data_IF_703672860213
#
_entry.id   IF_703672860213
#
_cell.length_a   1.000
_cell.length_b   1.000
_cell.length_c   1.000
_cell.angle_alpha   90.00
_cell.angle_beta   90.00
_cell.angle_gamma   90.00
#
_symmetry.space_group_name_H-M   'P 1'
#
loop_
_entity.id
_entity.type
_entity.pdbx_description
1 polymer ?
#
# COMPACT_ATOMS: atom_id res chain seq x y z
N UNK A 1 3.19 -7.99 -19.09
CA UNK A 1 2.51 -8.85 -17.81
C UNK A 1 1.83 -7.73 -16.72
N UNK A 2 0.88 -8.02 -17.05
CA UNK A 2 0.01 -7.11 -16.13
C UNK A 2 -1.03 -7.88 -15.88
N UNK A 3 -0.77 -8.40 -14.40
CA UNK A 3 -2.32 -8.56 -13.25
C UNK A 3 -2.83 -7.54 -12.32
N UNK A 4 -2.84 -6.48 -13.15
CA UNK A 4 -3.84 -5.60 -12.70
C UNK A 4 -5.20 -5.96 -12.55
N UNK A 5 -5.48 -7.39 -12.15
CA UNK A 5 -7.15 -7.75 -12.46
C UNK A 5 -7.56 -8.48 -11.32
N UNK A 6 -7.12 -8.20 -10.01
CA UNK A 6 -7.18 -8.24 -9.40
C UNK A 6 -7.76 -6.91 -7.82
N UNK A 7 -6.95 -5.87 -8.32
CA UNK A 7 -6.87 -4.77 -7.86
C UNK A 7 -8.88 -3.82 -7.91
N UNK A 8 -9.82 -4.37 -6.97
CA UNK A 8 -10.93 -3.77 -6.76
C UNK A 8 -10.86 -2.17 -6.31
N UNK A 9 -10.20 -1.71 -5.66
CA UNK A 9 -9.67 -0.18 -5.03
C UNK A 9 -8.58 -0.03 -4.73
N UNK A 10 -8.17 1.07 -5.14
CA UNK A 10 -6.71 1.10 -4.33
C UNK A 10 -6.31 2.88 -3.80
N UNK A 11 -5.88 3.15 -2.58
CA UNK A 11 -5.89 4.48 -2.39
C UNK A 11 -4.48 4.48 -1.50
N UNK A 12 -3.57 5.19 -2.10
CA UNK A 12 -2.47 5.83 -0.95
C UNK A 12 -3.31 7.09 -0.28
N UNK A 13 -2.69 6.69 1.05
CA UNK A 13 -3.09 8.06 2.18
C UNK A 13 -1.53 8.56 3.15
N UNK A 14 -1.22 9.39 2.84
CA UNK A 14 0.05 10.09 3.31
C UNK A 14 -0.22 10.29 5.14
N UNK A 15 0.27 10.16 5.63
CA UNK A 15 0.67 10.80 7.49
C UNK A 15 1.80 10.69 7.88
N UNK A 16 2.24 12.11 7.77
CA UNK A 16 3.23 12.27 8.38
C UNK A 16 4.69 11.58 7.66
N UNK A 17 5.34 10.86 8.54
CA UNK A 17 6.38 10.24 8.01
C UNK A 17 5.84 8.62 7.53
N UNK A 18 4.32 8.48 7.21
CA UNK A 18 4.06 7.03 7.18
C UNK A 18 3.00 7.33 6.06
N UNK A 19 3.10 6.55 5.24
CA UNK A 19 2.29 6.43 3.65
C UNK A 19 1.39 4.88 4.03
N UNK A 20 0.22 5.03 4.00
CA UNK A 20 -0.88 3.88 3.93
C UNK A 20 -1.39 3.89 2.52
N UNK A 21 -1.44 2.42 2.29
CA UNK A 21 -1.40 2.07 0.70
C UNK A 21 -3.27 0.84 1.97
N UNK A 22 -4.28 1.42 0.88
CA UNK A 22 -5.69 0.64 1.21
C UNK A 22 -6.39 -0.01 -0.17
N UNK A 23 -5.86 -1.55 0.09
CA UNK A 23 -6.18 -1.99 -0.98
C UNK A 23 -7.63 -3.18 -1.13
N UNK A 24 -8.42 -2.66 -2.03
CA UNK A 24 -10.10 -3.36 -1.65
C UNK A 24 -9.61 -4.87 -2.85
N UNK A 25 -9.36 -6.09 -2.69
CA UNK A 25 -8.72 -7.22 -3.51
C UNK A 25 -9.97 -8.31 -3.80
N UNK A 26 -10.50 -8.74 -4.48
CA UNK A 26 -11.09 -9.74 -5.01
C UNK A 26 -10.37 -11.40 -4.44
N UNK A 27 -11.12 -12.58 -4.16
CA UNK A 27 -10.28 -13.56 -4.82
C UNK A 27 -10.69 -14.37 -5.21
N UNK A 28 -10.25 -15.62 -6.08
CA UNK A 28 -10.76 -16.04 -6.95
C UNK A 28 -12.15 -16.86 -6.78
N UNK A 29 -12.56 -16.98 -5.77
CA UNK A 29 -14.48 -16.88 -5.47
C UNK A 29 -15.48 -15.38 -5.44
N UNK A 30 -14.65 -14.52 -6.02
CA UNK A 30 -15.12 -12.86 -5.54
C UNK A 30 -15.39 -12.43 -4.32
N UNK A 31 -14.98 -13.25 -3.53
CA UNK A 31 -15.04 -12.51 -1.75
C UNK A 31 -14.43 -11.20 -1.86
N UNK A 32 -14.43 -10.18 -1.31
CA UNK A 32 -13.85 -9.41 -0.86
C UNK A 32 -13.21 -8.74 0.27
N UNK A 33 -11.53 -8.51 -0.11
CA UNK A 33 -10.76 -8.46 1.14
C UNK A 33 -10.24 -7.02 1.49
N UNK A 34 -9.54 -6.95 2.05
CA UNK A 34 -8.95 -5.45 2.65
C UNK A 34 -7.48 -5.82 2.91
N UNK A 35 -6.59 -5.39 2.28
CA UNK A 35 -5.07 -5.15 2.36
C UNK A 35 -4.76 -3.71 3.04
N UNK A 36 -3.89 -3.78 3.80
CA UNK A 36 -3.87 -2.21 4.31
C UNK A 36 -2.03 -2.58 4.41
N UNK A 37 -1.39 -1.58 3.82
CA UNK A 37 0.32 -1.96 3.55
C UNK A 37 0.84 -0.27 4.00
N UNK A 38 1.85 -0.38 5.20
CA UNK A 38 2.16 0.77 5.71
C UNK A 38 3.88 0.78 4.95
N UNK A 39 4.15 2.17 4.42
CA UNK A 39 5.56 2.08 4.14
C UNK A 39 5.69 3.46 5.12
N UNK A 40 7.02 3.44 5.77
CA UNK A 40 7.51 4.41 6.89
C UNK A 40 8.93 5.37 6.39
N UNK A 41 8.93 6.16 5.82
CA UNK A 41 10.00 6.84 6.01
C UNK A 41 11.34 7.02 7.34
N UNK A 42 12.22 6.31 7.12
CA UNK A 42 13.40 6.40 8.08
C UNK A 42 14.31 7.44 7.29
N UNK A 43 14.62 8.40 8.08
CA UNK A 43 15.60 9.45 8.20
C UNK A 43 16.80 9.57 8.69
N UNK A 44 17.67 9.11 8.13
CA UNK A 44 19.26 8.65 9.20
C UNK A 44 20.12 9.99 9.06
N UNK A 45 21.37 9.49 10.26
CA UNK A 45 21.94 10.42 10.65
C UNK A 45 22.33 11.76 9.59
N UNK A 46 22.85 10.63 8.48
CA UNK A 46 23.55 11.40 7.40
C UNK A 46 22.59 12.29 6.35
N UNK A 47 21.08 12.27 6.86
CA UNK A 47 20.26 12.79 6.00
C UNK A 47 19.73 11.84 4.61
N UNK A 48 19.81 10.55 4.95
CA UNK A 48 19.61 9.63 3.72
C UNK A 48 18.43 9.71 4.12
N UNK A 49 17.40 8.50 3.13
CA UNK A 49 15.53 8.33 3.37
C UNK A 49 15.49 6.72 2.97
N UNK A 50 15.14 5.94 3.58
CA UNK A 50 14.41 4.57 3.33
C UNK A 50 13.07 4.62 3.33
N UNK A 51 12.46 4.04 2.56
CA UNK A 51 10.65 3.63 3.39
C UNK A 51 10.70 2.56 3.05
#
# INVERSE_FOLDING_TARGET
MADEREDVYSRAVRAGKRTYFFDVKSTRGKDLYLTITESKKHTHEDGSATY
#
